data_IF_069252984838
#
_entry.id   IF_069252984838
#
_cell.length_a   1.000
_cell.length_b   1.000
_cell.length_c   1.000
_cell.angle_alpha   90.00
_cell.angle_beta   90.00
_cell.angle_gamma   90.00
#
_symmetry.space_group_name_H-M   'P 1'
#
loop_
_entity.id
_entity.type
_entity.pdbx_description
1 polymer ?
#
# COMPACT_ATOMS: atom_id res chain seq x y z
N UNK A 1 -30.14 42.29 52.24
CA UNK A 1 -28.98 41.89 51.76
C UNK A 1 -29.31 41.00 50.25
N UNK A 2 -29.63 41.41 49.63
CA UNK A 2 -29.38 40.10 48.44
C UNK A 2 -28.39 39.89 47.79
N UNK A 3 -27.89 38.78 48.07
CA UNK A 3 -26.61 38.36 47.40
C UNK A 3 -26.95 37.42 46.49
N UNK A 4 -26.48 38.72 45.29
CA UNK A 4 -26.60 37.87 43.33
C UNK A 4 -25.64 37.05 43.27
N UNK A 5 -26.06 35.72 42.99
CA UNK A 5 -24.68 34.59 42.52
C UNK A 5 -24.37 34.90 41.51
N UNK A 6 -23.68 35.71 41.06
CA UNK A 6 -22.79 35.80 39.57
C UNK A 6 -22.61 34.19 39.28
N UNK A 7 -23.48 33.26 38.62
CA UNK A 7 -22.92 31.91 37.45
C UNK A 7 -22.44 32.85 36.61
N UNK A 8 -20.49 32.50 36.76
CA UNK A 8 -19.25 32.99 35.64
C UNK A 8 -19.71 31.48 34.91
N UNK A 9 -20.53 31.38 33.79
CA UNK A 9 -20.86 30.44 32.57
C UNK A 9 -19.49 30.87 31.68
N UNK A 10 -18.13 29.78 32.38
CA UNK A 10 -17.33 29.62 31.45
C UNK A 10 -17.17 29.08 30.11
N UNK A 11 -17.38 29.91 28.75
CA UNK A 11 -17.82 28.84 27.88
C UNK A 11 -16.48 27.95 27.60
N UNK A 12 -17.06 27.02 27.20
CA UNK A 12 -16.20 25.57 26.91
C UNK A 12 -15.49 26.11 25.40
N UNK A 13 -14.60 26.78 24.97
CA UNK A 13 -13.64 27.14 24.00
C UNK A 13 -13.85 25.38 23.61
N UNK A 14 -14.26 25.11 22.84
CA UNK A 14 -13.59 23.39 21.90
C UNK A 14 -12.48 23.78 21.57
N UNK A 15 -11.36 23.50 22.64
CA UNK A 15 -10.04 23.45 22.35
C UNK A 15 -9.28 23.22 21.00
N UNK A 16 -8.36 23.61 20.65
CA UNK A 16 -8.26 23.42 19.31
C UNK A 16 -7.22 22.17 19.28
N UNK A 17 -6.95 20.87 18.95
CA UNK A 17 -6.28 20.06 19.39
C UNK A 17 -4.93 20.55 19.12
N UNK A 18 -4.42 19.61 20.40
CA UNK A 18 -2.84 19.95 20.83
C UNK A 18 -1.65 19.02 19.51
N UNK A 19 -0.91 19.95 19.17
CA UNK A 19 0.24 19.15 17.93
C UNK A 19 1.12 18.22 18.90
N UNK A 20 0.69 17.24 18.67
CA UNK A 20 1.87 15.88 19.76
C UNK A 20 2.77 15.56 18.88
N UNK A 21 3.91 16.21 18.74
CA UNK A 21 5.49 15.55 17.99
C UNK A 21 5.83 14.00 17.94
N UNK A 22 5.04 13.10 18.43
CA UNK A 22 5.30 11.61 18.81
C UNK A 22 4.80 10.97 19.27
N UNK A 23 3.79 10.01 18.93
CA UNK A 23 3.60 8.77 19.34
C UNK A 23 4.40 7.88 19.61
N UNK A 24 4.81 7.13 20.93
CA UNK A 24 5.03 6.15 21.36
C UNK A 24 4.12 4.63 21.69
N UNK A 25 4.50 3.51 21.09
CA UNK A 25 3.37 1.96 21.66
C UNK A 25 2.71 2.69 23.22
N UNK A 26 1.62 2.18 23.25
CA UNK A 26 1.21 2.31 24.74
C UNK A 26 1.43 1.35 25.72
N UNK A 27 1.88 1.54 26.85
CA UNK A 27 2.18 -0.04 27.62
C UNK A 27 0.59 -1.10 27.67
N UNK A 28 -0.55 -0.56 27.27
CA UNK A 28 -1.76 -1.64 27.22
C UNK A 28 -1.26 -1.71 25.64
N UNK A 29 -1.28 -2.94 25.07
CA UNK A 29 -0.80 -3.11 24.05
C UNK A 29 -1.62 -3.51 22.73
N UNK A 30 -3.18 -3.95 23.73
CA UNK A 30 -4.29 -3.96 23.18
C UNK A 30 -4.78 -2.40 23.06
N UNK A 31 -4.60 -1.53 23.72
CA UNK A 31 -5.52 -0.25 23.78
C UNK A 31 -5.01 0.48 22.17
N UNK A 32 -6.41 0.94 21.59
CA UNK A 32 -6.24 1.68 20.06
C UNK A 32 -6.25 3.26 21.06
N UNK A 33 -5.37 3.90 20.69
CA UNK A 33 -4.78 5.41 20.46
C UNK A 33 -5.29 6.13 19.73
N UNK A 34 -6.14 6.96 20.14
CA UNK A 34 -6.87 7.96 19.55
C UNK A 34 -6.27 9.71 19.00
N UNK A 35 -6.34 10.32 18.08
CA UNK A 35 -5.79 11.55 17.88
C UNK A 35 -6.78 12.29 17.22
N UNK A 36 -6.89 13.60 17.51
CA UNK A 36 -6.93 14.15 18.83
C UNK A 36 -8.18 13.32 19.52
N UNK A 37 -8.14 13.75 21.33
CA UNK A 37 -8.86 13.19 22.11
C UNK A 37 -9.87 12.81 21.78
N UNK A 38 -10.60 14.06 21.49
CA UNK A 38 -12.09 13.94 21.24
C UNK A 38 -12.37 13.36 19.84
N UNK A 39 -11.65 12.36 18.96
CA UNK A 39 -12.05 12.09 17.82
C UNK A 39 -12.45 10.76 18.18
N UNK A 40 -13.87 10.67 17.19
CA UNK A 40 -14.60 9.70 17.15
C UNK A 40 -14.82 9.10 15.60
N UNK A 41 -14.85 8.08 15.21
CA UNK A 41 -15.23 7.45 13.92
C UNK A 41 -16.28 8.20 13.48
N UNK A 42 -17.23 8.74 14.15
CA UNK A 42 -18.17 9.68 13.47
C UNK A 42 -18.89 10.86 13.79
N UNK A 43 -17.58 11.41 14.65
CA UNK A 43 -17.12 12.77 15.37
C UNK A 43 -15.80 13.34 14.65
N UNK A 44 -15.44 13.77 13.40
CA UNK A 44 -14.34 14.06 13.24
C UNK A 44 -13.97 15.44 13.55
N UNK A 45 -12.90 16.00 14.23
CA UNK A 45 -12.51 16.88 15.18
C UNK A 45 -12.06 17.99 13.71
N UNK A 46 -12.43 19.16 13.85
CA UNK A 46 -12.03 20.22 13.04
C UNK A 46 -10.60 21.23 13.46
N UNK A 47 -10.06 21.41 12.52
CA UNK A 47 -8.82 22.61 13.04
C UNK A 47 -8.96 23.85 12.42
N UNK A 48 -8.00 24.35 13.04
CA UNK A 48 -7.75 25.59 12.54
C UNK A 48 -7.00 26.21 11.47
N UNK A 49 -7.32 27.45 10.47
CA UNK A 49 -6.35 28.01 9.88
C UNK A 49 -4.74 28.02 9.97
N UNK A 50 -4.68 27.81 8.91
CA UNK A 50 -2.77 27.63 9.40
C UNK A 50 -1.97 26.86 10.55
N UNK A 51 -2.89 25.43 10.62
CA UNK A 51 -2.03 24.83 11.97
C UNK A 51 -1.15 24.01 10.79
N UNK A 52 0.01 23.70 11.19
CA UNK A 52 1.30 23.18 10.74
C UNK A 52 1.35 21.89 11.84
N UNK A 53 1.84 20.89 11.93
CA UNK A 53 2.05 20.04 12.89
C UNK A 53 2.14 18.55 12.25
N UNK A 54 3.47 18.60 12.82
CA UNK A 54 4.14 16.71 12.11
C UNK A 54 3.85 16.23 13.24
N UNK A 55 3.23 14.80 13.02
CA UNK A 55 3.35 13.40 14.19
C UNK A 55 3.53 12.19 13.85
N UNK A 56 4.96 12.72 14.79
CA UNK A 56 6.36 11.20 14.59
C UNK A 56 5.45 10.08 15.20
N UNK A 57 5.92 8.80 14.61
CA UNK A 57 5.14 7.67 14.85
C UNK A 57 6.51 6.64 14.96
N UNK A 58 6.30 6.52 16.88
CA UNK A 58 7.09 4.90 17.03
C UNK A 58 7.27 3.72 16.77
N UNK A 59 7.44 3.00 15.69
CA UNK A 59 7.51 1.62 15.53
C UNK A 59 8.93 0.51 15.99
N UNK A 60 8.54 -0.27 17.24
CA UNK A 60 9.56 -1.09 17.58
C UNK A 60 9.88 -2.21 16.74
N UNK A 61 11.22 -2.76 16.70
CA UNK A 61 11.43 -4.04 16.08
C UNK A 61 10.50 -5.18 16.17
N UNK A 62 10.13 -5.89 14.50
CA UNK A 62 9.12 -6.84 15.09
C UNK A 62 7.67 -6.31 14.87
N UNK A 63 6.92 -4.83 15.22
CA UNK A 63 6.14 -4.47 15.18
C UNK A 63 5.51 -4.10 14.32
N UNK A 64 4.37 -3.22 13.70
CA UNK A 64 3.72 -2.68 13.23
C UNK A 64 2.82 -1.40 13.60
N UNK A 65 2.32 -0.49 13.32
CA UNK A 65 1.25 0.57 13.71
C UNK A 65 -0.07 0.48 12.40
N UNK A 66 -1.29 0.22 12.78
CA UNK A 66 -2.16 0.35 12.03
C UNK A 66 -2.56 1.88 12.28
N UNK A 67 -3.03 2.66 11.19
CA UNK A 67 -3.58 3.77 11.44
C UNK A 67 -4.83 3.71 10.32
N UNK A 68 -6.20 4.04 11.51
CA UNK A 68 -6.83 4.64 10.48
C UNK A 68 -6.80 6.10 10.79
N UNK A 69 -7.28 6.33 9.53
CA UNK A 69 -7.44 8.27 9.05
C UNK A 69 -8.45 8.92 8.69
N UNK A 70 -9.14 9.67 9.08
CA UNK A 70 -9.86 10.58 8.90
C UNK A 70 -9.91 12.00 8.53
N UNK A 71 -9.92 12.45 7.02
CA UNK A 71 -9.87 13.48 6.60
C UNK A 71 -10.87 14.15 5.64
N UNK A 72 -11.68 15.12 5.99
CA UNK A 72 -12.30 15.91 4.95
C UNK A 72 -12.29 17.37 4.88
N UNK A 73 -12.34 18.02 4.26
CA UNK A 73 -12.32 19.68 3.59
C UNK A 73 -13.81 20.11 2.90
N UNK A 74 -14.55 20.57 3.92
CA UNK A 74 -15.22 21.39 2.49
C UNK A 74 -15.40 22.18 1.51
N UNK A 75 -14.13 23.05 1.64
CA UNK A 75 -14.07 23.91 0.61
C UNK A 75 -12.75 23.46 -0.16
N UNK A 76 -12.11 22.68 -0.06
CA UNK A 76 -11.01 22.07 -0.70
C UNK A 76 -11.09 21.65 -1.74
N UNK A 77 -9.90 21.53 -3.14
CA UNK A 77 -9.79 20.99 -4.07
C UNK A 77 -9.48 19.64 -4.05
N UNK A 78 -10.69 18.91 -3.96
CA UNK A 78 -9.99 17.27 -3.89
C UNK A 78 -9.11 16.40 -4.69
N UNK A 79 -7.70 16.21 -4.59
CA UNK A 79 -7.51 15.45 -5.46
C UNK A 79 -5.93 16.81 -5.73
N UNK A 80 -5.71 18.03 -5.38
CA UNK A 80 -4.85 18.82 -5.49
C UNK A 80 -5.01 20.00 -4.21
N UNK A 81 -5.35 19.79 -3.20
CA UNK A 81 -5.38 20.29 -1.93
C UNK A 81 -5.33 19.32 -1.56
N UNK A 82 -3.87 18.98 -1.10
CA UNK A 82 -3.26 17.86 0.18
C UNK A 82 -3.10 18.60 1.28
N UNK A 83 -4.10 18.74 2.68
CA UNK A 83 -3.73 18.67 3.71
C UNK A 83 -2.70 17.93 4.93
N UNK A 84 -3.10 16.71 4.51
CA UNK A 84 -2.16 15.55 4.38
C UNK A 84 -1.10 15.07 3.94
N UNK A 85 0.00 14.33 4.62
CA UNK A 85 1.04 14.28 4.00
C UNK A 85 1.68 12.86 5.07
N UNK A 86 1.45 11.77 4.70
CA UNK A 86 2.34 10.64 5.42
C UNK A 86 3.45 10.27 4.70
N UNK A 87 4.53 10.40 5.74
CA UNK A 87 5.67 9.48 5.57
C UNK A 87 5.86 8.61 6.10
N UNK A 88 6.34 7.47 5.26
CA UNK A 88 6.55 6.25 5.68
C UNK A 88 8.33 5.69 6.40
N UNK A 89 8.76 4.40 6.70
CA UNK A 89 9.82 4.00 7.02
C UNK A 89 10.90 4.36 6.13
N UNK A 90 10.82 4.35 4.79
CA UNK A 90 11.73 4.70 3.76
C UNK A 90 11.57 5.94 3.41
N UNK A 91 11.03 7.11 3.93
CA UNK A 91 11.13 8.49 3.67
C UNK A 91 10.33 8.48 2.38
N UNK A 92 9.40 7.92 1.91
CA UNK A 92 8.23 7.71 0.92
C UNK A 92 7.00 8.76 1.57
N UNK A 93 6.46 9.56 0.45
CA UNK A 93 5.55 10.34 1.08
C UNK A 93 4.46 10.10 0.41
N UNK A 94 3.41 10.00 0.41
CA UNK A 94 1.73 10.37 0.36
C UNK A 94 0.80 11.46 0.36
N UNK A 95 0.67 11.58 -0.50
CA UNK A 95 -0.38 12.80 -0.13
C UNK A 95 -1.84 12.25 0.08
N UNK A 96 -2.33 13.14 1.06
CA UNK A 96 -3.85 12.84 1.29
C UNK A 96 -4.98 13.77 1.18
N UNK A 97 -5.50 13.62 0.48
CA UNK A 97 -6.68 14.50 -0.04
C UNK A 97 -8.23 14.66 0.69
N UNK A 98 -8.64 12.95 0.81
CA UNK A 98 -9.37 12.82 1.79
C UNK A 98 -9.37 11.61 1.76
N UNK A 99 -9.67 11.36 2.73
CA UNK A 99 -10.11 9.81 3.63
C UNK A 99 -10.97 9.45 4.97
N UNK A 100 -11.45 8.26 4.45
CA UNK A 100 -12.45 8.02 5.24
C UNK A 100 -11.98 6.72 6.02
N UNK A 101 -12.08 6.65 7.20
CA UNK A 101 -10.84 5.52 8.44
C UNK A 101 -10.22 4.50 7.16
N UNK A 102 -9.64 5.57 6.55
CA UNK A 102 -8.53 4.70 5.41
C UNK A 102 -7.20 4.13 6.02
N UNK A 103 -6.55 3.28 5.77
CA UNK A 103 -5.48 2.49 6.33
C UNK A 103 -4.25 2.51 5.85
N UNK A 104 -3.31 2.82 6.89
CA UNK A 104 -1.53 3.42 6.67
C UNK A 104 -1.60 2.52 7.96
N UNK A 105 -0.07 1.99 7.28
CA UNK A 105 0.60 1.38 7.81
C UNK A 105 2.40 1.92 8.44
N UNK A 106 3.13 1.57 9.62
CA UNK A 106 4.20 1.87 9.50
C UNK A 106 4.83 0.89 10.33
N UNK A 107 5.98 0.12 9.68
CA UNK A 107 6.94 -0.99 10.62
C UNK A 107 8.51 -0.15 11.05
N UNK A 108 9.12 -0.71 11.51
CA UNK A 108 10.27 -0.16 12.26
C UNK A 108 10.90 0.44 11.65
N UNK A 109 12.08 1.58 12.44
CA UNK A 109 11.87 3.26 12.35
C UNK A 109 10.96 3.91 11.52
N UNK A 110 10.02 3.27 11.66
CA UNK A 110 8.81 4.48 12.21
C UNK A 110 7.75 4.68 10.94
N UNK A 111 6.85 6.45 11.28
CA UNK A 111 6.83 7.05 10.12
C UNK A 111 6.55 8.37 10.63
N UNK A 112 5.93 9.37 9.57
CA UNK A 112 5.44 10.34 10.33
C UNK A 112 4.06 10.62 9.44
N UNK A 113 3.04 11.61 10.14
CA UNK A 113 1.42 12.56 9.36
C UNK A 113 1.85 13.95 9.45
N UNK A 114 1.97 14.58 8.72
CA UNK A 114 2.45 16.17 8.57
C UNK A 114 0.67 16.35 7.91
N UNK A 115 0.03 17.57 8.77
CA UNK A 115 -1.27 17.97 8.64
C UNK A 115 -0.83 19.36 8.61
N UNK A 116 -1.11 20.13 7.35
CA UNK A 116 -1.10 21.51 7.17
C UNK A 116 -2.32 22.16 6.68
N UNK A 117 -3.08 22.81 7.24
CA UNK A 117 -4.47 23.67 7.54
C UNK A 117 -4.24 24.95 6.49
N UNK A 118 -5.14 25.14 5.49
CA UNK A 118 -5.03 26.68 4.34
C UNK A 118 -5.91 27.33 5.02
N UNK A 119 -7.32 26.41 5.02
CA UNK A 119 -8.73 27.49 5.46
C UNK A 119 -9.36 26.08 6.67
N UNK A 120 -10.48 27.24 7.14
CA UNK A 120 -10.83 26.87 8.70
C UNK A 120 -12.20 24.97 8.73
N UNK A 121 -11.28 24.58 7.66
CA UNK A 121 -12.61 23.59 7.44
C UNK A 121 -12.30 22.27 6.81
N UNK A 122 -10.99 22.19 7.09
CA UNK A 122 -10.13 20.43 7.93
C UNK A 122 -10.74 19.85 8.91
N UNK A 123 -11.56 18.74 8.80
CA UNK A 123 -11.58 17.91 9.76
C UNK A 123 -10.55 16.98 9.41
N UNK A 124 -9.90 16.44 10.63
CA UNK A 124 -8.70 15.71 10.74
C UNK A 124 -8.68 14.56 12.24
N UNK A 125 -8.74 13.29 11.80
CA UNK A 125 -8.31 12.51 13.37
C UNK A 125 -7.65 11.22 12.45
N UNK A 126 -7.27 10.69 13.37
CA UNK A 126 -6.40 8.94 13.62
C UNK A 126 -6.69 8.38 14.81
N UNK A 127 -6.86 7.06 14.46
CA UNK A 127 -6.47 6.00 15.38
C UNK A 127 -5.35 5.11 15.24
N UNK A 128 -4.65 4.43 15.98
CA UNK A 128 -3.11 3.89 16.30
C UNK A 128 -3.40 2.72 17.08
N UNK A 129 -3.30 1.00 15.92
CA UNK A 129 -3.17 0.12 17.27
C UNK A 129 -1.95 -0.42 16.61
N UNK A 130 -0.64 -0.64 17.78
CA UNK A 130 0.21 -1.45 17.84
C UNK A 130 0.59 -2.50 17.71
N UNK A 131 0.86 -3.79 16.83
CA UNK A 131 0.62 -5.23 17.02
C UNK A 131 2.34 -5.66 16.14
N UNK A 132 2.38 -6.65 17.22
CA UNK A 132 3.53 -7.39 16.95
C UNK A 132 3.20 -8.36 15.35
N UNK A 133 4.46 -8.45 14.49
CA UNK A 133 3.97 -9.30 13.33
C UNK A 133 3.44 -10.80 13.87
N UNK A 134 2.93 -11.21 13.31
CA UNK A 134 2.12 -12.59 13.18
C UNK A 134 3.11 -13.50 13.60
N UNK A 135 3.21 -14.58 14.50
CA UNK A 135 3.97 -16.03 14.85
C UNK A 135 3.75 -16.84 13.65
N UNK A 136 2.75 -16.54 12.92
CA UNK A 136 2.26 -17.66 11.91
C UNK A 136 3.44 -17.80 10.98
N UNK A 137 4.03 -19.33 11.01
CA UNK A 137 5.35 -19.85 9.84
C UNK A 137 5.33 -19.27 8.61
N UNK A 138 5.98 -18.70 8.12
CA UNK A 138 5.44 -18.02 6.62
C UNK A 138 5.51 -19.43 5.44
N UNK A 139 4.82 -19.01 4.49
CA UNK A 139 4.94 -19.94 3.66
C UNK A 139 6.27 -20.27 2.72
N UNK A 140 6.69 -21.25 2.36
CA UNK A 140 8.15 -21.06 2.11
C UNK A 140 7.94 -21.79 -0.02
N UNK A 141 8.26 -20.76 -0.28
CA UNK A 141 8.22 -20.56 -2.01
C UNK A 141 9.59 -20.73 -2.43
N UNK A 142 9.85 -21.37 -3.73
CA UNK A 142 10.77 -21.16 -4.30
C UNK A 142 10.62 -20.85 -6.26
N UNK A 143 11.24 -20.17 -6.71
CA UNK A 143 11.46 -19.69 -8.23
C UNK A 143 12.25 -20.48 -8.85
N UNK A 144 12.63 -20.46 -9.84
CA UNK A 144 13.36 -21.16 -10.89
C UNK A 144 13.65 -20.16 -12.36
N UNK A 145 14.30 -20.93 -12.81
CA UNK A 145 14.62 -20.14 -14.03
C UNK A 145 13.78 -20.97 -14.99
N UNK A 146 13.92 -22.69 -14.44
CA UNK A 146 12.90 -23.32 -15.35
C UNK A 146 11.67 -23.34 -15.46
N UNK A 147 10.97 -22.02 -14.25
CA UNK A 147 9.43 -21.92 -14.10
C UNK A 147 9.16 -21.27 -15.50
N UNK A 148 7.72 -22.01 -16.07
CA UNK A 148 7.03 -21.31 -17.13
C UNK A 148 6.18 -20.20 -16.42
N UNK A 149 5.75 -20.43 -15.65
CA UNK A 149 4.56 -19.68 -14.65
C UNK A 149 5.07 -19.24 -13.44
N UNK A 150 4.74 -17.88 -13.58
CA UNK A 150 4.99 -16.68 -11.89
C UNK A 150 4.26 -18.08 -10.95
N UNK A 151 4.98 -17.97 -9.76
CA UNK A 151 4.36 -18.57 -8.21
C UNK A 151 3.65 -16.91 -8.03
N UNK A 152 2.39 -16.87 -7.37
CA UNK A 152 0.95 -16.44 -7.27
C UNK A 152 1.05 -16.32 -5.71
N UNK A 153 1.19 -15.14 -5.30
CA UNK A 153 0.61 -14.87 -3.77
C UNK A 153 -1.10 -14.21 -3.89
N UNK A 154 -1.87 -14.91 -3.80
CA UNK A 154 -3.10 -14.65 -4.04
C UNK A 154 -4.23 -14.79 -2.44
N UNK A 155 -4.49 -13.88 -2.53
CA UNK A 155 -6.00 -13.77 -1.68
C UNK A 155 -6.69 -14.53 -0.52
N UNK A 156 -7.69 -14.31 0.14
CA UNK A 156 -8.45 -14.48 1.27
C UNK A 156 -7.76 -15.36 2.38
N UNK A 157 -6.30 -15.41 2.53
CA UNK A 157 -5.26 -16.61 2.69
C UNK A 157 -3.92 -16.07 2.76
N UNK A 158 -3.44 -14.79 1.91
CA UNK A 158 -2.55 -14.39 2.04
C UNK A 158 -1.71 -14.41 2.91
N UNK A 159 -0.56 -14.87 3.48
CA UNK A 159 0.40 -15.44 4.95
C UNK A 159 1.56 -15.08 4.26
N UNK A 160 2.39 -14.60 4.99
CA UNK A 160 3.62 -13.95 4.89
C UNK A 160 4.16 -15.48 4.16
N UNK A 161 5.26 -14.48 3.33
CA UNK A 161 6.40 -16.04 2.65
C UNK A 161 7.63 -15.56 2.77
N UNK A 162 8.69 -16.22 2.61
CA UNK A 162 9.98 -16.45 2.26
C UNK A 162 10.25 -16.91 0.81
N UNK A 163 10.63 -16.37 -0.14
CA UNK A 163 11.09 -16.73 -1.28
C UNK A 163 12.55 -17.01 -1.61
N UNK A 164 12.54 -18.30 -2.32
CA UNK A 164 14.03 -18.54 -2.86
C UNK A 164 14.20 -18.78 -4.24
N UNK A 165 15.15 -17.76 -5.02
CA UNK A 165 15.17 -17.86 -6.10
C UNK A 165 16.42 -18.70 -6.66
N UNK A 166 16.39 -19.41 -7.67
CA UNK A 166 17.48 -19.64 -8.08
C UNK A 166 19.28 -18.81 -8.70
N UNK A 167 18.74 -17.78 -8.67
CA UNK A 167 19.23 -16.54 -8.83
C UNK A 167 19.01 -14.91 -7.79
N UNK A 168 17.71 -14.33 -7.86
CA UNK A 168 17.44 -13.41 -7.18
C UNK A 168 15.97 -14.10 -7.59
N UNK A 169 15.28 -13.23 -6.49
CA UNK A 169 13.73 -12.94 -6.49
C UNK A 169 13.14 -11.74 -7.23
N UNK A 170 12.28 -11.52 -8.35
CA UNK A 170 11.55 -10.67 -8.43
C UNK A 170 10.45 -10.62 -8.38
N UNK A 171 9.52 -9.62 -7.75
CA UNK A 171 8.18 -9.18 -7.12
C UNK A 171 7.53 -7.89 -7.62
N UNK A 172 6.41 -8.47 -8.50
CA UNK A 172 5.89 -7.59 -9.62
C UNK A 172 4.00 -7.50 -8.65
N UNK A 173 3.19 -6.37 -8.88
CA UNK A 173 1.65 -7.21 -8.20
C UNK A 173 0.97 -6.16 -9.07
N UNK A 174 -0.57 -7.04 -9.14
CA UNK A 174 -1.72 -6.63 -10.23
C UNK A 174 -2.26 -5.53 -9.14
N UNK A 175 -2.29 -4.08 -9.74
CA UNK A 175 -2.81 -3.18 -9.56
C UNK A 175 -4.56 -3.37 -8.93
N UNK A 176 -4.60 -2.93 -7.73
CA UNK A 176 -6.32 -3.07 -7.78
C UNK A 176 -7.38 -2.53 -8.67
N UNK A 177 -8.30 -2.54 -9.06
CA UNK A 177 -9.62 -1.67 -9.51
C UNK A 177 -9.42 -0.53 -9.02
N UNK A 178 -9.93 -0.74 -7.85
CA UNK A 178 -10.90 0.56 -6.68
C UNK A 178 -9.68 1.42 -6.24
N UNK A 179 -9.66 2.20 -6.33
CA UNK A 179 -9.09 2.82 -5.59
C UNK A 179 -8.84 2.89 -4.14
N UNK A 180 -10.00 2.43 -3.40
CA UNK A 180 -9.82 2.29 -1.47
C UNK A 180 -9.67 0.80 -1.90
N UNK A 181 -9.19 -0.08 -2.29
CA UNK A 181 -8.43 -1.08 -2.19
C UNK A 181 -7.06 -1.15 -2.16
N UNK A 182 -6.15 0.00 -2.43
CA UNK A 182 -5.10 0.07 -2.13
C UNK A 182 -4.65 0.45 -0.96
N UNK A 183 -5.37 0.59 0.51
CA UNK A 183 -5.02 0.54 1.49
C UNK A 183 -4.89 -0.88 2.16
N UNK A 184 -5.42 -2.09 1.52
CA UNK A 184 -4.98 -2.91 1.90
C UNK A 184 -3.12 -3.76 1.03
N UNK A 185 -3.26 -2.88 0.14
CA UNK A 185 -1.12 -3.03 -0.63
C UNK A 185 -0.34 -2.68 0.06
N UNK A 186 -0.93 -1.22 1.09
CA UNK A 186 -0.04 -0.56 2.44
C UNK A 186 0.39 -1.81 2.99
N UNK A 187 -0.42 -2.35 3.59
CA UNK A 187 -0.42 -3.96 4.86
C UNK A 187 0.97 -4.99 4.02
N UNK A 188 1.18 -5.36 2.77
CA UNK A 188 1.96 -5.72 2.15
C UNK A 188 3.33 -5.64 2.00
N UNK A 189 4.45 -5.54 2.74
CA UNK A 189 5.93 -5.22 2.75
C UNK A 189 6.81 -6.49 1.64
N UNK A 190 7.79 -5.86 1.71
CA UNK A 190 8.68 -6.75 0.71
C UNK A 190 10.17 -6.61 1.65
N UNK A 191 10.86 -7.36 1.66
CA UNK A 191 12.14 -7.44 2.47
C UNK A 191 13.61 -8.00 1.44
N UNK A 192 14.42 -7.69 1.33
CA UNK A 192 15.59 -8.08 1.08
C UNK A 192 15.81 -9.29 1.53
N UNK A 193 15.76 -10.09 1.82
CA UNK A 193 16.31 -11.08 2.65
C UNK A 193 15.09 -12.20 3.07
N UNK A 194 16.05 -13.56 4.06
CA UNK A 194 14.49 -14.87 4.41
C UNK A 194 13.86 -14.07 5.49
N UNK A 195 14.12 -12.37 6.27
CA UNK A 195 13.59 -12.19 7.40
C UNK A 195 13.08 -10.63 7.32
N UNK A 196 12.18 -10.32 8.44
CA UNK A 196 11.45 -9.23 8.52
C UNK A 196 12.33 -8.37 8.91
N UNK A 197 13.62 -8.33 9.83
CA UNK A 197 14.67 -8.04 9.40
C UNK A 197 15.90 -6.98 8.80
N UNK A 198 15.31 -8.39 7.43
CA UNK A 198 16.41 -7.55 6.48
C UNK A 198 15.71 -5.92 5.89
N UNK A 199 16.54 -5.67 5.15
CA UNK A 199 16.26 -4.35 4.13
C UNK A 199 14.70 -4.37 3.46
N UNK A 200 14.00 -3.18 4.06
CA UNK A 200 13.06 -3.11 3.56
C UNK A 200 13.17 -2.48 2.46
N UNK A 201 12.34 -3.00 1.25
CA UNK A 201 12.11 -2.86 -0.29
C UNK A 201 11.01 -1.21 -0.41
N UNK A 202 9.93 -1.53 0.27
CA UNK A 202 8.80 -1.06 0.17
C UNK A 202 7.25 -1.99 0.51
N UNK A 203 6.43 -1.03 0.24
CA UNK A 203 4.87 -2.26 -0.03
C UNK A 203 4.46 -2.13 -1.24
N UNK A 204 3.82 -3.06 -1.56
CA UNK A 204 3.26 -3.23 -2.85
C UNK A 204 2.35 -2.35 -3.33
N UNK A 205 1.68 -1.26 -2.62
CA UNK A 205 1.10 -0.10 -3.00
C UNK A 205 1.93 0.84 -3.64
N UNK A 206 3.33 0.61 -3.04
CA UNK A 206 4.63 1.67 -3.60
C UNK A 206 4.90 1.16 -4.77
N UNK A 207 5.07 -0.52 -4.66
CA UNK A 207 5.48 -1.39 -6.22
C UNK A 207 4.54 -1.13 -7.39
N UNK A 208 3.13 -1.07 -6.59
CA UNK A 208 2.07 -1.03 -7.90
C UNK A 208 2.03 0.55 -8.28
N UNK A 209 2.02 1.65 -7.53
CA UNK A 209 2.49 2.93 -8.56
C UNK A 209 3.58 3.55 -8.85
N UNK A 210 4.65 2.79 -8.66
CA UNK A 210 6.23 2.26 -9.14
C UNK A 210 6.15 1.90 -10.60
N UNK A 211 5.26 1.24 -11.18
CA UNK A 211 5.32 0.47 -12.36
C UNK A 211 6.41 -0.25 -12.53
N UNK A 212 7.04 -1.08 -11.53
CA UNK A 212 8.14 -1.52 -11.78
C UNK A 212 8.45 -2.91 -10.70
N UNK A 213 9.48 -3.95 -10.62
CA UNK A 213 9.53 -4.58 -9.75
C UNK A 213 10.39 -4.28 -9.06
N UNK A 214 10.45 -5.19 -7.43
CA UNK A 214 11.38 -5.04 -6.49
C UNK A 214 12.17 -6.05 -7.36
N UNK A 215 13.51 -6.50 -6.77
CA UNK A 215 14.31 -7.53 -7.04
C UNK A 215 16.15 -7.29 -5.95
N UNK A 216 15.47 -9.08 -5.11
CA UNK A 216 16.71 -9.00 -4.31
C UNK A 216 17.53 -9.24 -4.87
N UNK A 217 18.69 -8.55 -4.02
CA UNK A 217 20.09 -8.44 -3.73
C UNK A 217 20.93 -9.69 -4.25
N UNK A 218 20.11 -10.70 -2.97
CA UNK A 218 20.81 -12.04 -3.24
C UNK A 218 19.39 -13.26 -3.36
N UNK A 219 19.50 -14.06 -3.19
CA UNK A 219 18.55 -15.56 -3.53
C UNK A 219 17.46 -15.45 -3.03
N UNK A 220 17.30 -14.54 -2.15
CA UNK A 220 15.80 -14.72 -1.21
C UNK A 220 15.27 -12.89 -1.01
N UNK A 221 13.69 -13.38 -0.84
CA UNK A 221 13.06 -12.37 -0.56
C UNK A 221 11.96 -12.76 0.52
N UNK A 222 11.16 -11.82 0.90
CA UNK A 222 10.63 -12.16 2.07
C UNK A 222 9.48 -11.33 2.21
N UNK A 223 8.31 -11.57 1.93
CA UNK A 223 6.76 -11.08 1.76
C UNK A 223 6.09 -11.26 2.92
N UNK A 224 5.33 -9.77 4.05
CA UNK A 224 5.38 -9.65 5.00
C UNK A 224 3.83 -9.24 4.65
N UNK A 225 2.92 -9.58 5.49
CA UNK A 225 1.44 -9.31 5.29
C UNK A 225 0.89 -9.29 6.70
N UNK A 226 0.84 -7.83 6.80
CA UNK A 226 0.56 -7.01 8.42
C UNK A 226 -0.73 -7.58 8.65
N UNK A 227 -1.69 -7.99 8.28
CA UNK A 227 -3.10 -7.98 8.43
C UNK A 227 -4.09 -9.35 7.61
N UNK A 228 -5.01 -10.12 8.17
CA UNK A 228 -5.90 -10.98 7.52
C UNK A 228 -6.41 -9.99 6.96
N UNK A 229 -6.92 -9.68 5.52
CA UNK A 229 -8.16 -9.14 4.65
C UNK A 229 -9.14 -9.95 4.48
N UNK A 230 -10.52 -9.54 4.52
CA UNK A 230 -11.08 -10.38 4.72
C UNK A 230 -11.71 -10.58 2.97
N UNK A 231 -11.22 -9.95 2.37
CA UNK A 231 -11.50 -9.55 0.66
C UNK A 231 -10.16 -9.86 0.06
N UNK A 232 -10.65 -10.31 -1.31
CA UNK A 232 -9.68 -11.36 -2.18
C UNK A 232 -8.50 -10.15 -2.76
N UNK A 233 -8.25 -9.17 -2.07
CA UNK A 233 -7.64 -7.39 -2.76
C UNK A 233 -6.22 -8.12 -2.98
N UNK A 234 -5.66 -8.85 -3.32
CA UNK A 234 -3.57 -8.98 -3.41
C UNK A 234 -3.50 -10.19 -4.00
N UNK A 235 -2.69 -9.65 -5.43
CA UNK A 235 -2.17 -10.28 -6.27
C UNK A 235 -0.41 -10.67 -6.51
N UNK A 236 0.14 -10.98 -5.91
CA UNK A 236 1.60 -10.97 -5.82
C UNK A 236 2.19 -12.22 -6.97
N UNK A 237 3.09 -11.45 -7.79
CA UNK A 237 3.75 -12.18 -8.89
C UNK A 237 5.15 -12.48 -8.46
N UNK A 238 5.84 -13.71 -8.57
CA UNK A 238 6.76 -14.15 -8.02
C UNK A 238 7.69 -14.78 -9.18
N UNK A 239 8.72 -14.36 -9.94
CA UNK A 239 9.82 -15.36 -10.43
C UNK A 239 11.12 -15.30 -10.18
N UNK A 240 12.04 -15.90 -10.92
CA UNK A 240 13.21 -15.51 -10.51
C UNK A 240 13.71 -14.72 -11.65
N UNK A 241 14.81 -13.74 -11.28
CA UNK A 241 14.96 -12.55 -11.67
C UNK A 241 15.79 -12.74 -12.95
N UNK A 242 16.32 -13.63 -13.49
CA UNK A 242 16.76 -14.22 -15.02
C UNK A 242 15.57 -13.70 -15.74
N UNK A 243 14.42 -13.91 -15.57
CA UNK A 243 13.44 -13.83 -16.44
C UNK A 243 12.79 -12.58 -17.04
N UNK A 244 13.31 -11.90 -15.73
CA UNK A 244 12.91 -10.03 -15.50
C UNK A 244 14.03 -9.02 -15.57
N UNK A 245 14.85 -9.42 -15.73
CA UNK A 245 16.40 -8.54 -15.47
C UNK A 245 16.10 -7.58 -17.06
N UNK A 246 15.55 -7.82 -17.95
CA UNK A 246 15.89 -6.78 -19.28
C UNK A 246 14.36 -6.04 -19.19
N UNK A 247 13.42 -6.06 -18.58
CA UNK A 247 12.38 -5.21 -18.40
C UNK A 247 12.13 -4.11 -17.72
N UNK A 248 11.85 -3.27 -18.45
CA UNK A 248 11.90 -1.66 -17.94
C UNK A 248 10.82 -1.38 -16.67
N UNK A 249 9.79 -1.70 -17.62
CA UNK A 249 8.45 -1.52 -17.07
C UNK A 249 7.30 -2.82 -16.74
N UNK A 250 6.94 -2.46 -15.36
CA UNK A 250 5.43 -3.20 -14.93
C UNK A 250 4.32 -2.51 -14.77
N UNK A 251 3.39 -3.25 -15.66
CA UNK A 251 1.87 -2.77 -14.78
C UNK A 251 1.48 -4.12 -14.64
N UNK A 252 0.16 -4.12 -13.77
CA UNK A 252 -0.60 -5.50 -13.78
C UNK A 252 -1.80 -4.46 -13.21
N UNK A 253 -2.60 -5.37 -13.22
CA UNK A 253 -4.42 -5.36 -13.28
C UNK A 253 -5.09 -6.32 -12.93
N UNK A 254 -5.88 -6.28 -11.76
CA UNK A 254 -6.88 -7.22 -11.50
C UNK A 254 -8.05 -6.44 -12.13
N UNK A 255 -8.97 -7.73 -12.75
CA UNK A 255 -10.38 -6.99 -13.17
C UNK A 255 -11.42 -7.50 -12.94
N UNK A 256 -11.84 -7.24 -12.30
CA UNK A 256 -13.80 -7.74 -11.21
C UNK A 256 -14.52 -7.99 -12.22
N UNK A 257 -15.51 -8.95 -11.87
CA UNK A 257 -16.19 -9.65 -12.70
C UNK A 257 -17.55 -8.65 -13.38
N UNK A 258 -17.89 -7.44 -13.00
CA UNK A 258 -18.96 -6.91 -13.35
C UNK A 258 -18.72 -5.18 -13.82
N UNK A 259 -17.37 -5.51 -14.42
CA UNK A 259 -17.20 -3.86 -14.94
C UNK A 259 -15.92 -4.19 -15.76
N UNK A 260 -15.84 -3.47 -16.65
CA UNK A 260 -14.84 -3.33 -17.75
C UNK A 260 -13.56 -2.57 -17.05
N UNK A 261 -12.55 -3.36 -16.99
CA UNK A 261 -10.99 -2.41 -16.95
C UNK A 261 -10.77 -1.34 -17.55
N UNK A 262 -11.10 0.12 -17.11
CA UNK A 262 -10.68 1.06 -17.58
C UNK A 262 -9.28 1.21 -17.69
N UNK A 263 -8.69 1.36 -19.43
CA UNK A 263 -7.56 2.15 -19.47
C UNK A 263 -5.98 1.41 -18.88
N UNK A 264 -5.69 0.48 -19.43
CA UNK A 264 -4.66 0.83 -18.45
C UNK A 264 -3.37 1.83 -19.87
N UNK A 265 -2.74 2.26 -18.58
CA UNK A 265 -2.05 3.62 -18.41
C UNK A 265 -1.14 3.04 -19.85
N UNK A 266 -0.69 4.11 -20.45
CA UNK A 266 0.51 4.42 -21.68
C UNK A 266 1.76 3.20 -21.34
N UNK A 267 2.32 2.50 -21.97
CA UNK A 267 3.33 1.79 -22.01
C UNK A 267 4.29 2.61 -22.92
N UNK A 268 5.97 2.55 -22.10
CA UNK A 268 6.80 3.18 -22.98
C UNK A 268 7.86 2.46 -23.01
N UNK A 269 8.28 1.26 -24.34
CA UNK A 269 9.11 0.42 -24.72
C UNK A 269 10.21 1.18 -25.26
N UNK A 270 10.32 2.65 -25.63
CA UNK A 270 11.71 3.27 -25.97
C UNK A 270 13.01 3.22 -25.27
N UNK A 271 12.57 2.67 -23.86
CA UNK A 271 13.88 2.23 -23.40
C UNK A 271 14.01 0.82 -23.17
N UNK A 272 13.10 -0.13 -23.54
CA UNK A 272 13.43 -1.41 -23.32
C UNK A 272 12.38 -2.18 -23.46
N UNK A 273 11.60 -3.62 -23.65
CA UNK A 273 10.73 -3.92 -22.94
C UNK A 273 9.58 -3.47 -21.89
N UNK A 274 8.54 -3.64 -22.11
CA UNK A 274 7.45 -3.64 -21.27
C UNK A 274 6.47 -4.19 -20.93
N UNK A 275 5.99 -4.75 -19.85
CA UNK A 275 4.61 -5.56 -19.41
C UNK A 275 4.02 -5.40 -18.80
N UNK A 276 2.42 -5.99 -19.76
CA UNK A 276 1.46 -5.89 -19.21
C UNK A 276 1.26 -7.19 -18.29
N UNK A 277 0.51 -7.19 -17.48
CA UNK A 277 0.36 -8.73 -16.30
C UNK A 277 -1.51 -8.87 -16.50
N UNK A 278 -1.90 -10.05 -16.58
CA UNK A 278 -2.98 -10.29 -15.88
C UNK A 278 -3.07 -11.59 -15.15
N UNK A 279 -4.13 -11.97 -14.44
CA UNK A 279 -4.59 -12.93 -13.88
C UNK A 279 -5.35 -13.28 -13.45
N UNK A 280 -6.08 -14.65 -14.17
CA UNK A 280 -7.76 -14.86 -13.59
C UNK A 280 -7.51 -16.54 -13.09
N UNK A 281 -8.01 -16.08 -12.15
CA UNK A 281 -8.53 -17.82 -11.47
C UNK A 281 -9.27 -18.34 -12.35
N UNK A 282 -8.90 -19.98 -12.34
CA UNK A 282 -10.21 -21.13 -13.39
C UNK A 282 -11.43 -20.74 -12.59
N UNK A 283 -11.47 -19.81 -11.67
CA UNK A 283 -13.58 -20.08 -11.16
C UNK A 283 -13.83 -18.93 -11.71
N UNK A 284 -13.24 -17.65 -12.48
CA UNK A 284 -13.80 -16.66 -12.70
C UNK A 284 -13.90 -16.65 -14.63
N UNK A 285 -14.15 -16.04 -15.12
CA UNK A 285 -14.11 -15.78 -16.80
C UNK A 285 -12.78 -14.96 -16.93
N UNK A 286 -12.27 -15.53 -18.24
CA UNK A 286 -10.91 -14.99 -18.63
C UNK A 286 -11.14 -13.32 -18.78
N UNK A 287 -9.70 -12.50 -18.26
CA UNK A 287 -9.81 -11.40 -18.85
C UNK A 287 -9.38 -11.22 -20.46
N UNK A 288 -10.13 -10.30 -21.25
CA UNK A 288 -9.79 -10.34 -22.45
C UNK A 288 -9.52 -9.08 -22.34
N UNK A 289 -8.35 -8.69 -23.75
CA UNK A 289 -7.84 -7.79 -23.74
C UNK A 289 -8.62 -7.47 -25.12
N UNK A 290 -9.21 -6.72 -25.20
CA UNK A 290 -10.30 -6.20 -26.67
C UNK A 290 -9.89 -5.36 -27.95
N UNK A 291 -8.98 -4.37 -27.44
CA UNK A 291 -7.85 -3.40 -28.29
C UNK A 291 -6.60 -2.85 -27.69
N UNK A 292 -5.43 -2.86 -28.14
CA UNK A 292 -4.19 -1.85 -28.00
C UNK A 292 -3.86 -1.22 -29.55
N UNK A 293 -3.22 -0.06 -28.81
CA UNK A 293 -2.83 0.90 -29.95
C UNK A 293 -1.63 1.26 -29.97
N UNK A 294 -0.61 0.81 -30.76
CA UNK A 294 0.60 1.69 -30.55
C UNK A 294 2.00 1.29 -31.59
N UNK A 295 2.55 2.15 -31.75
CA UNK A 295 3.16 1.92 -32.68
C UNK A 295 4.93 0.27 -32.94
N UNK A 296 4.50 -0.46 -31.43
CA UNK A 296 5.38 -1.56 -31.20
C UNK A 296 4.85 -2.81 -30.86
N UNK A 297 5.61 -3.62 -31.37
CA UNK A 297 4.92 -5.23 -30.89
C UNK A 297 4.81 -5.62 -30.25
N UNK A 298 3.77 -6.13 -29.99
CA UNK A 298 2.77 -7.19 -28.65
C UNK A 298 3.63 -8.72 -28.98
N UNK A 299 3.81 -8.94 -27.79
CA UNK A 299 4.45 -10.61 -27.87
C UNK A 299 3.17 -11.26 -26.77
N UNK A 300 2.60 -11.94 -26.87
CA UNK A 300 1.83 -12.39 -25.53
C UNK A 300 2.24 -14.08 -25.22
N UNK A 301 2.27 -14.00 -24.06
CA UNK A 301 3.27 -15.33 -23.61
C UNK A 301 2.19 -15.69 -22.50
N UNK A 302 1.78 -16.88 -22.19
CA UNK A 302 0.95 -17.87 -21.12
C UNK A 302 2.06 -18.00 -19.86
N UNK A 303 1.59 -17.52 -18.48
CA UNK A 303 2.51 -17.53 -17.67
C UNK A 303 3.40 -16.55 -17.29
N UNK A 304 5.11 -16.66 -17.32
CA UNK A 304 6.25 -15.72 -17.22
C UNK A 304 7.16 -16.11 -18.35
N UNK A 305 7.67 -14.71 -18.54
CA UNK A 305 8.08 -14.85 -20.16
C UNK A 305 9.75 -16.02 -19.62
N UNK A 306 10.16 -16.55 -20.43
CA UNK A 306 11.22 -17.50 -19.94
C UNK A 306 12.35 -17.29 -20.77
N UNK A 307 13.67 -17.73 -20.52
CA UNK A 307 14.88 -17.51 -21.04
C UNK A 307 14.96 -18.80 -22.64
N UNK A 308 14.14 -19.25 -22.40
CA UNK A 308 14.18 -20.95 -23.15
C UNK A 308 12.95 -20.46 -24.55
N UNK A 309 13.41 -19.65 -25.93
CA UNK A 309 13.52 -19.47 -26.47
C UNK A 309 11.51 -19.81 -26.94
N UNK A 310 10.69 -18.89 -26.33
CA UNK A 310 9.28 -18.68 -26.37
C UNK A 310 8.11 -19.81 -26.34
N UNK A 311 9.06 -21.23 -25.67
CA UNK A 311 8.02 -21.87 -25.85
C UNK A 311 6.87 -21.68 -25.23
N UNK A 312 6.77 -20.82 -24.09
CA UNK A 312 5.09 -19.77 -23.76
C UNK A 312 4.39 -19.13 -24.52
N UNK A 313 5.26 -18.48 -25.45
CA UNK A 313 4.87 -17.37 -26.65
C UNK A 313 3.76 -17.91 -27.58
N UNK A 314 2.43 -17.14 -27.24
CA UNK A 314 1.23 -17.57 -27.81
C UNK A 314 0.65 -16.85 -29.19
N UNK A 315 1.03 -15.34 -29.12
CA UNK A 315 0.89 -14.93 -30.38
C UNK A 315 1.61 -13.46 -30.42
N UNK A 316 1.44 -12.73 -31.57
CA UNK A 316 2.59 -11.64 -31.85
C UNK A 316 1.64 -10.63 -32.64
N UNK A 317 1.28 -9.34 -32.05
CA UNK A 317 1.52 -8.35 -33.20
C UNK A 317 2.27 -7.66 -33.62
N UNK A 318 1.63 -7.10 -34.60
CA UNK A 318 2.29 -5.52 -35.22
C UNK A 318 1.47 -4.29 -35.17
#
# INVERSE_FOLDING_TARGET
MRVSLLLIVIPTVIGVPACINQFNPPQNRNALTWYPSNFTKTTVPMFPNNFDCEYGINVPQGWFVQIQLSVTCTNCNVGKDYDVVITDQLQRTERVSFADEERFYFIANGGKIKLTTRTDTVQFGFTMLWQPYSNTPPALLNVSQSDTQPTLIVRNGAQPAVVRGETKVSATVLAPQWWDENQYFRGVIFFDGPTWNATCLGTASQLSKGNTQYVSSGNYMSVLILEAFSFDYIDILLQDYSHTKDIVQFQGMECNWSEQCLFVKMMDASMGPVVFQTYTPVSRWPNVITGISGTGNLDVYIGGITSSNGTNLIASYQ
#
